data_IF_283410093741
#
_entry.id   IF_283410093741
#
_cell.length_a   1.000
_cell.length_b   1.000
_cell.length_c   1.000
_cell.angle_alpha   90.00
_cell.angle_beta   90.00
_cell.angle_gamma   90.00
#
_symmetry.space_group_name_H-M   'P 1'
#
loop_
_entity.id
_entity.type
_entity.pdbx_description
1 polymer ?
#
# COMPACT_ATOMS: atom_id res chain seq x y z
N UNK A 1 -8.13 10.63 -3.16
CA UNK A 1 -8.94 11.03 -4.52
C UNK A 1 -7.51 10.11 -5.54
N UNK A 2 -8.50 9.66 -6.33
CA UNK A 2 -7.64 9.38 -7.66
C UNK A 2 -7.58 10.33 -8.63
N UNK A 3 -6.05 10.71 -8.84
CA UNK A 3 -5.96 11.73 -9.55
C UNK A 3 -5.84 11.24 -11.23
N UNK A 4 -6.73 11.80 -11.59
CA UNK A 4 -6.60 11.67 -13.50
C UNK A 4 -5.18 12.69 -14.28
N UNK A 5 -4.61 13.12 -13.44
CA UNK A 5 -3.68 14.39 -14.03
C UNK A 5 -1.85 13.56 -12.97
N UNK A 6 -0.89 13.47 -14.10
CA UNK A 6 0.12 13.29 -13.16
C UNK A 6 1.16 14.58 -12.39
N UNK A 7 0.98 14.29 -10.95
CA UNK A 7 1.52 15.92 -10.68
C UNK A 7 2.85 16.28 -10.98
N UNK A 8 3.90 15.42 -11.18
CA UNK A 8 5.66 15.90 -12.36
C UNK A 8 5.46 16.51 -13.29
N UNK A 9 4.32 16.24 -14.20
CA UNK A 9 4.42 16.08 -15.61
C UNK A 9 3.00 16.72 -15.87
N UNK A 10 1.91 16.36 -15.39
CA UNK A 10 0.81 17.26 -15.76
C UNK A 10 -0.22 16.30 -17.11
N UNK A 11 0.77 15.22 -17.26
CA UNK A 11 -0.14 14.59 -18.65
C UNK A 11 -1.33 13.75 -17.79
N UNK A 12 -2.27 13.26 -18.40
CA UNK A 12 -3.31 12.87 -18.06
C UNK A 12 -3.78 10.95 -18.73
N UNK A 13 -2.55 11.34 -19.03
CA UNK A 13 -2.08 9.24 -19.17
C UNK A 13 -1.66 8.59 -17.70
N UNK A 14 -2.59 8.17 -17.20
CA UNK A 14 -2.53 7.20 -16.07
C UNK A 14 -2.90 6.27 -15.90
N UNK A 15 -2.61 5.09 -15.37
CA UNK A 15 -2.70 4.17 -15.09
C UNK A 15 -2.86 3.83 -13.92
N UNK A 16 -4.58 3.39 -13.41
CA UNK A 16 -4.93 3.08 -11.84
C UNK A 16 -5.10 1.97 -11.53
N UNK A 17 -4.93 1.83 -10.20
CA UNK A 17 -5.24 0.68 -9.24
C UNK A 17 -4.42 -0.20 -9.43
N UNK A 18 -2.83 -0.08 -10.25
CA UNK A 18 -1.98 -0.98 -10.64
C UNK A 18 -1.68 -2.06 -8.99
N UNK A 19 -1.61 -3.12 -9.40
CA UNK A 19 -0.99 -4.11 -8.50
C UNK A 19 0.43 -4.27 -8.44
N UNK A 20 1.06 -4.10 -7.11
CA UNK A 20 2.56 -4.07 -7.05
C UNK A 20 2.81 -5.66 -6.02
N UNK A 21 3.32 -6.57 -7.25
CA UNK A 21 3.73 -7.89 -7.05
C UNK A 21 4.81 -8.17 -6.56
N UNK A 22 5.33 -9.10 -5.51
CA UNK A 22 6.88 -9.59 -4.94
C UNK A 22 6.22 -11.23 -5.42
N UNK A 23 7.60 -11.66 -6.15
CA UNK A 23 7.70 -12.73 -6.63
C UNK A 23 8.44 -14.22 -4.72
N UNK A 24 7.52 -14.68 -4.78
CA UNK A 24 7.90 -15.05 -3.56
C UNK A 24 8.75 -16.31 -3.87
N UNK A 25 9.64 -17.08 -2.62
CA UNK A 25 9.99 -18.41 -2.90
C UNK A 25 9.34 -19.46 -3.76
N UNK A 26 8.06 -19.43 -3.68
CA UNK A 26 7.44 -20.40 -4.65
C UNK A 26 6.91 -20.12 -5.95
N UNK A 27 7.45 -18.98 -6.59
CA UNK A 27 6.79 -18.63 -7.70
C UNK A 27 5.40 -17.98 -7.76
N UNK A 28 5.14 -17.93 -6.50
CA UNK A 28 3.58 -17.53 -6.31
C UNK A 28 3.27 -15.84 -5.92
N UNK A 29 2.92 -15.15 -6.89
CA UNK A 29 2.58 -13.59 -7.15
C UNK A 29 2.08 -13.61 -5.83
N UNK A 30 2.63 -12.75 -4.81
CA UNK A 30 1.76 -11.99 -3.72
C UNK A 30 1.63 -10.58 -3.66
N UNK A 31 0.67 -9.54 -3.43
CA UNK A 31 0.60 -8.60 -3.72
C UNK A 31 1.10 -7.73 -2.26
N UNK A 32 2.19 -7.24 -3.09
CA UNK A 32 2.83 -6.17 -1.33
C UNK A 32 2.11 -5.72 -0.14
N UNK A 33 2.54 -5.36 0.51
CA UNK A 33 1.27 -5.13 1.66
C UNK A 33 2.52 -4.51 3.24
N UNK A 34 1.68 -4.25 3.70
CA UNK A 34 2.23 -2.73 4.84
C UNK A 34 1.37 -3.38 5.86
N UNK A 35 2.61 -4.06 7.01
CA UNK A 35 1.85 -4.62 8.41
C UNK A 35 2.04 -3.82 9.90
N UNK A 36 0.67 -3.53 10.19
CA UNK A 36 1.22 -3.02 11.69
C UNK A 36 1.47 -4.21 12.56
N UNK A 37 2.08 -4.77 13.55
CA UNK A 37 1.56 -5.17 14.62
C UNK A 37 0.79 -4.75 15.29
N UNK A 38 -0.72 -5.87 16.18
CA UNK A 38 -1.51 -4.74 16.98
C UNK A 38 -1.82 -5.24 18.60
N UNK A 39 -0.70 -6.37 18.55
CA UNK A 39 -0.65 -6.78 19.99
C UNK A 39 0.75 -6.66 20.82
N UNK A 40 0.96 -7.06 21.70
CA UNK A 40 2.16 -6.98 22.20
C UNK A 40 2.30 -8.74 23.22
N UNK A 41 1.46 -9.68 22.81
CA UNK A 41 1.71 -10.34 23.36
C UNK A 41 3.07 -11.68 22.90
N UNK A 42 3.62 -12.16 23.78
CA UNK A 42 5.31 -13.11 23.11
C UNK A 42 4.69 -14.12 21.95
N UNK A 43 3.26 -14.71 22.48
CA UNK A 43 3.14 -15.71 21.69
C UNK A 43 2.07 -15.65 20.64
N UNK A 44 1.29 -14.82 20.28
CA UNK A 44 0.02 -14.43 19.64
C UNK A 44 0.18 -12.82 18.55
N UNK A 45 0.85 -13.05 17.81
CA UNK A 45 1.01 -11.80 16.71
C UNK A 45 -0.20 -11.70 16.12
N UNK A 46 -1.00 -9.98 16.30
CA UNK A 46 -1.96 -9.99 14.97
C UNK A 46 -1.03 -8.48 14.46
N UNK A 47 -1.78 -8.47 13.15
CA UNK A 47 -0.95 -7.56 12.34
C UNK A 47 -2.60 -6.92 11.61
N UNK A 48 -2.78 -5.33 11.90
CA UNK A 48 -3.56 -4.95 10.23
C UNK A 48 -2.74 -5.01 9.54
N UNK A 49 -3.05 -5.39 8.42
CA UNK A 49 -2.51 -5.47 6.98
C UNK A 49 -3.12 -4.43 5.91
N UNK A 50 -2.74 -3.71 4.69
CA UNK A 50 -2.92 -3.21 3.82
C UNK A 50 -2.23 -3.23 2.87
N UNK A 51 -2.78 -3.68 1.62
CA UNK A 51 -2.53 -3.75 0.27
C UNK A 51 -1.78 -2.55 -0.38
N UNK A 52 -1.21 -2.52 -0.79
CA UNK A 52 -0.44 -0.93 -1.82
C UNK A 52 -1.00 -1.25 -2.74
N UNK A 53 -1.30 -0.07 -3.53
CA UNK A 53 -1.95 0.07 -5.06
C UNK A 53 -0.70 1.15 -5.32
N UNK A 54 -0.41 1.39 -6.78
CA UNK A 54 0.17 2.16 -7.78
C UNK A 54 -0.56 2.93 -8.47
N UNK A 55 -0.54 4.26 -8.66
CA UNK A 55 -0.89 4.71 -10.27
C UNK A 55 0.09 4.99 -10.83
N UNK A 56 0.27 4.85 -12.34
CA UNK A 56 1.40 5.16 -12.74
C UNK A 56 1.27 6.30 -13.89
N UNK A 57 2.07 7.28 -14.03
CA UNK A 57 2.30 7.78 -15.61
C UNK A 57 2.60 7.36 -16.46
N UNK A 58 1.67 6.79 -17.40
CA UNK A 58 1.97 6.48 -19.05
C UNK A 58 3.24 7.34 -19.65
N UNK A 59 3.23 8.55 -19.44
CA UNK A 59 4.07 9.65 -19.85
C UNK A 59 5.33 9.89 -19.45
N UNK A 60 5.66 10.16 -18.18
CA UNK A 60 7.49 10.21 -17.28
C UNK A 60 7.38 9.61 -16.86
N UNK A 61 6.29 8.11 -16.22
CA UNK A 61 6.96 7.21 -15.54
C UNK A 61 6.90 7.21 -14.25
N UNK A 62 6.16 8.80 -13.33
CA UNK A 62 5.93 8.65 -11.89
C UNK A 62 4.88 7.38 -11.68
N UNK A 63 5.49 7.03 -10.38
CA UNK A 63 4.52 5.87 -9.46
C UNK A 63 4.05 6.81 -8.14
N UNK A 64 2.73 7.11 -8.10
CA UNK A 64 2.57 7.15 -6.91
C UNK A 64 1.62 6.10 -6.39
N UNK A 65 2.20 5.78 -4.77
CA UNK A 65 1.52 4.67 -4.06
C UNK A 65 0.54 5.36 -2.93
N UNK A 66 -0.62 4.20 -2.99
CA UNK A 66 -2.01 4.32 -1.75
C UNK A 66 -1.71 2.86 -1.43
N UNK A 67 -2.74 2.96 -0.26
CA UNK A 67 -2.73 1.70 0.24
C UNK A 67 -4.82 1.26 -0.03
N UNK A 68 -4.96 0.36 0.87
CA UNK A 68 -6.31 -0.11 0.32
C UNK A 68 -7.58 0.19 1.51
N UNK A 69 -6.56 0.40 2.61
CA UNK A 69 -7.18 0.47 4.20
C UNK A 69 -6.69 1.87 5.30
N UNK A 70 -6.42 2.96 4.42
CA UNK A 70 -5.23 3.90 5.32
C UNK A 70 -5.91 4.40 6.99
N UNK A 71 -7.81 4.09 6.66
CA UNK A 71 -7.97 4.50 8.34
C UNK A 71 -7.64 3.31 8.91
N UNK A 72 -7.98 1.63 8.76
CA UNK A 72 -7.84 1.08 9.16
C UNK A 72 -6.18 0.73 10.03
N UNK A 73 -5.12 1.07 9.21
CA UNK A 73 -3.75 1.39 9.29
C UNK A 73 -3.37 2.28 10.36
N UNK A 74 -3.96 3.11 10.13
CA UNK A 74 -4.09 4.57 10.71
C UNK A 74 -4.53 4.28 12.57
N UNK A 75 -5.37 3.65 12.75
CA UNK A 75 -5.95 3.41 13.81
C UNK A 75 -5.23 2.49 14.42
N UNK A 76 -4.74 1.36 14.26
CA UNK A 76 -4.04 0.11 14.23
C UNK A 76 -2.60 0.75 14.68
N UNK A 77 -2.48 1.97 14.30
CA UNK A 77 -0.53 2.64 14.38
C UNK A 77 -0.93 3.82 15.46
N UNK A 78 -1.65 4.25 16.11
CA UNK A 78 -2.10 4.92 16.99
C UNK A 78 -2.51 3.81 18.24
N UNK A 79 -3.33 2.87 18.15
CA UNK A 79 -3.14 2.31 19.27
C UNK A 79 -1.85 1.43 19.84
N UNK A 80 -1.31 1.44 18.58
CA UNK A 80 0.32 0.87 18.98
C UNK A 80 1.18 2.02 19.91
N UNK A 81 0.74 3.01 19.32
CA UNK A 81 2.14 4.26 20.10
C UNK A 81 1.71 4.46 21.79
N UNK A 82 0.30 3.93 22.16
CA UNK A 82 -0.17 3.89 22.79
C UNK A 82 0.43 2.85 24.29
N UNK A 83 0.71 1.76 23.75
CA UNK A 83 1.46 0.03 24.46
C UNK A 83 2.92 0.64 25.11
#
# INVERSE_FOLDING_TARGET
MKTDICSACGSSKIMHDMRIVDLGESQMKNDLSVEIKTTNRAFFNKFEKGTLKAQICGSCGKVDLSINNPQELWQAYLKNKTL
#
